data_IF_701332821339
#
_entry.id   IF_701332821339
#
_cell.length_a   1.000
_cell.length_b   1.000
_cell.length_c   1.000
_cell.angle_alpha   90.00
_cell.angle_beta   90.00
_cell.angle_gamma   90.00
#
_symmetry.space_group_name_H-M   'P 1'
#
loop_
_entity.id
_entity.type
_entity.pdbx_description
1 polymer ?
#
# COMPACT_ATOMS: atom_id res chain seq x y z
N UNK A 1 -15.35 -15.87 -19.53
CA UNK A 1 -16.80 -15.45 -18.83
C UNK A 1 -16.24 -14.25 -18.87
N UNK A 2 -17.69 -13.27 -19.18
CA UNK A 2 -17.16 -11.90 -18.74
C UNK A 2 -18.43 -11.74 -16.89
N UNK A 3 -17.86 -10.37 -16.52
CA UNK A 3 -18.50 -10.60 -15.30
C UNK A 3 -18.59 -8.62 -15.36
N UNK A 4 -19.24 -8.39 -14.30
CA UNK A 4 -19.88 -7.08 -14.02
C UNK A 4 -18.70 -6.31 -12.93
N UNK A 5 -18.54 -5.00 -12.51
CA UNK A 5 -18.13 -4.46 -11.38
C UNK A 5 -18.84 -5.16 -10.05
N UNK A 6 -19.58 -5.24 -9.86
CA UNK A 6 -20.85 -5.42 -8.81
C UNK A 6 -20.28 -6.93 -8.35
N UNK A 7 -20.70 -8.17 -9.22
CA UNK A 7 -20.15 -9.60 -9.10
C UNK A 7 -18.07 -9.40 -8.36
N UNK A 8 -17.56 -8.76 -8.74
CA UNK A 8 -16.01 -8.73 -8.25
C UNK A 8 -16.59 -8.35 -6.65
N UNK A 9 -17.30 -7.02 -6.49
CA UNK A 9 -17.70 -6.53 -5.33
C UNK A 9 -17.97 -7.57 -4.30
N UNK A 10 -19.14 -8.31 -4.75
CA UNK A 10 -20.01 -9.60 -3.90
C UNK A 10 -18.68 -10.84 -3.72
N UNK A 11 -18.63 -11.07 -4.43
CA UNK A 11 -17.09 -12.03 -4.40
C UNK A 11 -15.97 -11.62 -3.55
N UNK A 12 -15.79 -10.49 -3.02
CA UNK A 12 -14.92 -10.02 -2.15
C UNK A 12 -15.05 -9.40 -0.80
N UNK A 13 -17.06 -8.87 -0.69
CA UNK A 13 -17.19 -8.09 0.38
C UNK A 13 -16.84 -8.37 1.90
N UNK A 14 -17.36 -10.17 1.96
CA UNK A 14 -17.16 -10.79 2.84
C UNK A 14 -15.46 -10.81 3.17
N UNK A 15 -14.75 -11.37 2.81
CA UNK A 15 -13.73 -11.58 2.95
C UNK A 15 -12.50 -10.61 3.13
N UNK A 16 -13.01 -9.54 2.41
CA UNK A 16 -12.84 -7.56 2.62
C UNK A 16 -12.85 -7.18 4.18
N UNK A 17 -14.07 -7.41 4.35
CA UNK A 17 -14.70 -7.58 5.93
C UNK A 17 -13.70 -8.22 7.26
N UNK A 18 -13.57 -9.38 6.85
CA UNK A 18 -12.65 -9.78 7.60
C UNK A 18 -11.23 -9.37 8.24
N UNK A 19 -10.45 -8.78 6.58
CA UNK A 19 -9.65 -8.33 6.73
C UNK A 19 -9.44 -7.40 7.15
N UNK A 20 -10.53 -6.12 7.16
CA UNK A 20 -10.32 -5.01 7.96
C UNK A 20 -10.21 -5.22 9.21
N UNK A 21 -11.07 -5.86 9.95
CA UNK A 21 -10.92 -6.44 11.12
C UNK A 21 -10.02 -6.53 11.60
N UNK A 22 -9.29 -7.49 10.88
CA UNK A 22 -7.56 -7.50 10.99
C UNK A 22 -6.96 -6.40 11.19
N UNK A 23 -7.16 -6.00 10.08
CA UNK A 23 -5.88 -4.72 9.92
C UNK A 23 -6.25 -3.49 10.86
N UNK A 24 -7.62 -3.56 11.59
CA UNK A 24 -7.84 -2.84 12.64
C UNK A 24 -7.40 -3.34 14.14
N UNK A 25 -7.60 -4.73 14.24
CA UNK A 25 -6.65 -5.13 15.48
C UNK A 25 -5.40 -5.65 15.55
N UNK A 26 -4.51 -5.07 14.73
CA UNK A 26 -3.57 -4.75 13.87
C UNK A 26 -2.86 -3.26 14.31
N UNK A 27 -3.64 -2.57 13.46
CA UNK A 27 -3.48 -1.04 13.84
C UNK A 27 -3.27 -0.51 15.00
N UNK A 28 -4.52 -0.55 16.03
CA UNK A 28 -5.03 -0.10 17.05
C UNK A 28 -5.48 1.35 17.17
N UNK A 29 -5.25 2.05 16.15
CA UNK A 29 -5.26 3.80 16.18
C UNK A 29 -3.21 3.99 16.56
N UNK A 30 -2.41 3.42 15.64
CA UNK A 30 -1.06 3.30 15.83
C UNK A 30 -0.77 4.33 14.45
N UNK A 31 0.01 5.32 14.16
CA UNK A 31 0.18 6.02 13.29
C UNK A 31 0.89 5.24 12.28
N UNK A 32 1.17 5.36 11.38
CA UNK A 32 1.95 4.46 9.85
C UNK A 32 3.04 5.64 9.32
N UNK A 33 3.74 4.92 8.21
CA UNK A 33 4.74 5.48 7.59
C UNK A 33 4.56 4.48 6.49
N UNK A 34 5.08 4.78 4.97
CA UNK A 34 5.04 4.00 3.77
C UNK A 34 6.32 4.40 3.22
N UNK A 35 7.24 3.56 2.51
CA UNK A 35 7.90 3.67 1.88
C UNK A 35 8.14 2.68 0.34
N UNK A 36 7.97 3.38 -0.54
CA UNK A 36 7.51 2.27 -1.42
C UNK A 36 8.66 2.06 -2.44
N UNK A 37 10.49 2.72 -1.89
CA UNK A 37 11.26 2.60 -2.82
C UNK A 37 12.14 1.23 -1.93
N UNK A 38 11.53 1.01 -0.46
CA UNK A 38 11.37 -0.33 -0.14
C UNK A 38 10.23 -0.44 0.40
N UNK A 39 9.31 -1.27 -0.39
CA UNK A 39 8.02 -1.38 -0.71
C UNK A 39 7.19 -2.19 0.72
N UNK A 40 7.42 -0.95 1.94
CA UNK A 40 7.23 -1.90 3.26
C UNK A 40 6.31 -0.23 3.85
N UNK A 41 4.93 -0.61 4.63
CA UNK A 41 3.78 -0.22 5.34
C UNK A 41 4.58 -0.54 6.88
N UNK A 42 4.82 0.35 7.32
CA UNK A 42 5.03 0.21 8.54
C UNK A 42 4.36 1.18 9.75
N UNK A 43 3.20 0.15 10.62
CA UNK A 43 2.53 0.63 11.31
C UNK A 43 3.26 1.38 12.79
N UNK A 44 3.14 1.88 13.59
CA UNK A 44 3.98 2.00 14.63
C UNK A 44 3.44 2.27 15.68
N UNK A 45 3.48 0.22 15.78
CA UNK A 45 2.81 -0.14 17.20
C UNK A 45 4.10 -0.70 18.22
N UNK A 46 4.20 -1.50 19.04
CA UNK A 46 5.13 -2.01 20.07
C UNK A 46 5.20 -3.39 19.97
N UNK A 47 5.68 -4.27 19.33
CA UNK A 47 6.70 -3.42 18.38
C UNK A 47 6.01 -3.44 16.63
N UNK A 48 6.71 -2.93 16.27
CA UNK A 48 6.38 -2.13 14.92
C UNK A 48 5.92 -3.43 14.43
N UNK A 49 4.71 -3.26 13.39
CA UNK A 49 4.28 -4.46 12.40
C UNK A 49 4.95 -3.59 11.18
N UNK A 50 5.18 -4.67 9.97
CA UNK A 50 5.80 -3.96 8.95
C UNK A 50 5.62 -4.37 7.65
N UNK A 51 4.60 -4.57 7.01
CA UNK A 51 3.33 -4.50 5.77
C UNK A 51 4.04 -4.44 4.28
N UNK A 52 3.67 -5.62 3.23
CA UNK A 52 3.71 -5.17 1.78
C UNK A 52 2.92 -4.14 1.08
N UNK A 53 3.08 -3.13 1.11
CA UNK A 53 1.87 -2.21 0.33
C UNK A 53 1.96 -2.62 -1.28
N UNK A 54 0.71 -2.36 -1.74
CA UNK A 54 0.61 -2.60 -3.25
C UNK A 54 -0.30 -1.26 -3.32
N UNK A 55 -0.06 0.22 -4.32
CA UNK A 55 -0.13 0.90 -4.84
C UNK A 55 -1.56 0.34 -5.82
N UNK A 56 -2.69 0.73 -5.21
CA UNK A 56 -3.99 0.46 -6.71
C UNK A 56 -3.77 1.79 -7.60
N UNK A 57 -4.25 2.76 -6.83
CA UNK A 57 -4.38 4.24 -7.19
C UNK A 57 -4.71 5.37 -6.81
N UNK A 58 -5.19 6.48 -7.11
CA UNK A 58 -5.15 8.17 -6.22
C UNK A 58 -6.51 8.60 -6.63
N UNK A 59 -7.41 8.95 -5.88
CA UNK A 59 -8.33 9.31 -5.84
C UNK A 59 -7.88 10.89 -5.44
N UNK A 60 -8.41 11.93 -6.28
CA UNK A 60 -8.33 13.36 -6.20
C UNK A 60 -9.71 13.88 -6.30
N UNK A 61 -10.02 14.56 -5.25
CA UNK A 61 -11.17 15.55 -5.04
C UNK A 61 -11.24 16.71 -6.17
N UNK A 62 -9.80 17.31 -6.10
CA UNK A 62 -9.68 18.19 -6.82
C UNK A 62 -9.74 18.30 -7.95
N UNK A 63 -8.75 17.14 -8.72
CA UNK A 63 -8.90 16.93 -10.17
C UNK A 63 -10.43 16.16 -10.57
N UNK A 64 -11.35 16.15 -9.41
CA UNK A 64 -12.67 14.99 -9.96
C UNK A 64 -12.13 13.81 -10.61
N UNK A 65 -10.88 12.80 -10.23
CA UNK A 65 -10.64 11.41 -11.06
C UNK A 65 -9.91 11.26 -10.20
N UNK A 66 -10.43 9.48 -10.18
CA UNK A 66 -9.83 8.10 -10.37
C UNK A 66 -8.77 7.72 -10.94
N UNK A 67 -7.19 7.97 -10.53
CA UNK A 67 -5.98 7.80 -11.84
C UNK A 67 -5.53 5.89 -10.85
N UNK A 68 -5.46 4.69 -12.00
CA UNK A 68 -4.74 3.83 -11.81
C UNK A 68 -3.36 3.82 -11.37
N UNK A 69 -2.48 3.27 -10.39
CA UNK A 69 -0.81 3.21 -10.33
C UNK A 69 -0.29 2.89 -11.29
N UNK A 70 -1.05 1.60 -12.74
CA UNK A 70 0.00 1.54 -13.63
C UNK A 70 -0.60 2.58 -15.14
N UNK A 71 -0.82 3.60 -14.98
CA UNK A 71 -0.97 4.57 -15.55
C UNK A 71 0.97 5.58 -15.63
N UNK A 72 1.64 5.28 -14.08
CA UNK A 72 2.79 5.88 -13.48
C UNK A 72 3.51 5.20 -13.29
N UNK A 73 3.68 4.23 -13.96
CA UNK A 73 4.91 2.82 -13.91
C UNK A 73 6.21 3.46 -13.88
N UNK A 74 6.57 4.25 -14.60
CA UNK A 74 7.72 5.06 -14.46
C UNK A 74 8.23 5.82 -12.59
N UNK A 75 7.13 5.29 -11.94
CA UNK A 75 6.94 6.70 -10.48
C UNK A 75 7.45 5.86 -9.78
N UNK A 76 6.87 4.06 -9.86
CA UNK A 76 6.99 3.64 -8.56
C UNK A 76 7.18 1.91 -9.28
N UNK A 77 8.42 0.95 -8.10
CA UNK A 77 9.23 0.06 -8.30
C UNK A 77 8.25 -0.98 -8.95
N UNK A 78 8.23 -1.49 -9.91
CA UNK A 78 7.23 -2.25 -10.77
C UNK A 78 6.40 -3.65 -9.44
N UNK A 79 7.21 -4.16 -8.52
CA UNK A 79 6.38 -4.67 -7.36
C UNK A 79 5.17 -3.88 -6.48
N UNK A 80 5.69 -2.89 -6.47
CA UNK A 80 4.27 -1.77 -5.63
C UNK A 80 3.21 -1.53 -7.05
N UNK A 81 3.15 -1.58 -7.70
CA UNK A 81 2.34 -1.42 -8.70
C UNK A 81 1.79 -2.37 -9.38
N UNK A 82 2.31 -3.80 -8.88
CA UNK A 82 2.14 -5.01 -9.68
C UNK A 82 0.53 -5.69 -9.31
N UNK A 83 -0.03 -5.12 -8.47
CA UNK A 83 -1.43 -5.17 -8.05
C UNK A 83 -2.37 -4.38 -8.87
N UNK A 84 -2.17 -3.66 -9.10
CA UNK A 84 -2.85 -2.67 -10.15
C UNK A 84 -2.77 -3.50 -11.26
N UNK A 85 -1.77 -3.79 -11.87
CA UNK A 85 -1.63 -4.20 -13.00
C UNK A 85 -2.38 -5.68 -13.23
N UNK A 86 -2.20 -6.29 -12.48
CA UNK A 86 -2.71 -7.46 -11.79
C UNK A 86 -4.66 -7.72 -12.21
N UNK A 87 -4.49 -6.55 -11.63
CA UNK A 87 -6.43 -6.23 -11.75
C UNK A 87 -6.78 -5.20 -13.12
N UNK A 88 -5.99 -4.63 -13.85
CA UNK A 88 -5.74 -4.19 -15.28
C UNK A 88 -5.68 -5.41 -16.07
N UNK A 89 -5.19 -6.55 -16.17
CA UNK A 89 -4.87 -7.57 -17.00
C UNK A 89 -5.61 -8.97 -16.41
N UNK A 90 -6.73 -8.58 -15.63
CA UNK A 90 -7.88 -9.36 -15.16
C UNK A 90 -9.46 -8.49 -15.53
N UNK A 91 -9.17 -7.80 -15.15
CA UNK A 91 -10.40 -6.31 -16.08
C UNK A 91 -10.41 -6.90 -17.52
N UNK A 92 -9.58 -6.97 -18.25
CA UNK A 92 -9.60 -7.16 -19.43
C UNK A 92 -9.79 -8.56 -20.00
N UNK A 93 -10.04 -9.67 -19.10
CA UNK A 93 -9.75 -11.16 -19.31
C UNK A 93 -11.25 -11.32 -19.03
N UNK A 94 -11.99 -10.30 -18.37
CA UNK A 94 -13.43 -10.41 -17.47
C UNK A 94 -14.23 -9.41 -18.25
N UNK A 95 -14.03 -8.81 -18.90
CA UNK A 95 -14.73 -7.27 -19.71
C UNK A 95 -15.23 -6.54 -18.49
N UNK A 96 -14.35 -6.06 -17.18
CA UNK A 96 -14.90 -4.97 -16.44
C UNK A 96 -13.99 -4.03 -17.21
N UNK A 97 -14.73 -3.02 -17.77
CA UNK A 97 -13.84 -1.87 -17.92
C UNK A 97 -13.69 -1.23 -16.99
N UNK A 98 -14.46 -0.75 -15.42
CA UNK A 98 -13.68 -0.14 -14.41
C UNK A 98 -12.41 -0.58 -13.87
N UNK A 99 -11.97 -1.67 -14.46
CA UNK A 99 -10.86 -2.18 -13.73
C UNK A 99 -9.78 -2.28 -15.39
N UNK A 100 -10.13 -1.78 -16.21
CA UNK A 100 -8.98 -1.81 -17.64
C UNK A 100 -9.05 -0.07 -18.00
N UNK A 101 -10.20 0.63 -18.03
CA UNK A 101 -9.83 2.14 -17.82
C UNK A 101 -9.10 2.77 -16.96
N UNK A 102 -7.86 3.19 -18.27
CA UNK A 102 -6.92 4.42 -17.07
C UNK A 102 -7.08 5.34 -15.69
N UNK A 103 -8.33 6.00 -16.22
CA UNK A 103 -8.45 7.46 -15.58
C UNK A 103 -10.69 7.15 -15.33
N UNK A 104 -10.83 7.33 -14.55
CA UNK A 104 -12.49 7.40 -14.17
C UNK A 104 -12.72 8.38 -13.79
N UNK A 105 -13.97 9.31 -13.72
CA UNK A 105 -14.56 10.24 -13.29
C UNK A 105 -15.16 9.56 -11.70
N UNK A 106 -14.61 10.72 -10.85
CA UNK A 106 -15.08 11.00 -9.49
C UNK A 106 -16.34 10.53 -9.18
N UNK A 107 -17.09 9.48 -8.61
CA UNK A 107 -18.35 9.05 -7.89
C UNK A 107 -18.18 8.63 -7.16
N UNK A 108 -19.65 8.98 -6.00
CA UNK A 108 -19.45 8.82 -4.81
C UNK A 108 -18.86 6.96 -4.39
N UNK A 109 -18.60 6.76 -3.34
CA UNK A 109 -17.95 4.93 -3.19
C UNK A 109 -17.18 4.66 -4.32
N UNK A 110 -16.68 5.66 -5.36
CA UNK A 110 -15.88 5.09 -6.40
C UNK A 110 -14.41 4.07 -6.23
N UNK A 111 -13.60 4.62 -5.49
CA UNK A 111 -12.32 4.42 -4.93
C UNK A 111 -12.80 3.14 -4.04
N UNK A 112 -13.67 3.05 -3.46
CA UNK A 112 -13.84 2.14 -2.19
C UNK A 112 -14.25 0.70 -3.16
N UNK A 113 -15.53 0.88 -4.23
CA UNK A 113 -16.07 -0.33 -5.34
C UNK A 113 -14.80 -0.59 -5.63
N UNK A 114 -14.03 0.35 -6.80
CA UNK A 114 -12.72 -0.35 -7.52
C UNK A 114 -11.35 -1.51 -6.30
N UNK A 115 -11.09 -0.51 -5.25
CA UNK A 115 -10.86 -1.78 -4.52
C UNK A 115 -11.10 -2.60 -3.94
N UNK A 116 -12.33 -2.93 -3.35
CA UNK A 116 -13.26 -4.15 -3.57
C UNK A 116 -12.91 -4.84 -4.69
N UNK A 117 -13.46 -5.26 -5.45
CA UNK A 117 -13.60 -5.62 -7.05
C UNK A 117 -11.98 -6.22 -7.45
N UNK A 118 -11.16 -4.97 -6.61
CA UNK A 118 -9.32 -5.79 -7.09
C UNK A 118 -8.79 -6.61 -5.58
N UNK A 119 -9.57 -6.55 -5.16
CA UNK A 119 -9.40 -7.54 -3.74
C UNK A 119 -9.60 -9.30 -4.61
N UNK A 120 -11.25 -9.23 -5.58
CA UNK A 120 -11.41 -10.50 -6.11
C UNK A 120 -10.33 -10.79 -6.61
N UNK A 121 -9.61 -9.77 -7.62
CA UNK A 121 -8.73 -10.39 -8.75
C UNK A 121 -7.16 -10.76 -8.42
N UNK A 122 -6.83 -9.91 -7.35
CA UNK A 122 -5.53 -10.14 -6.61
C UNK A 122 -5.13 -10.88 -5.33
N UNK A 123 -6.30 -10.85 -4.87
CA UNK A 123 -5.90 -12.11 -3.21
C UNK A 123 -5.61 -11.28 -2.52
N UNK A 124 -5.51 -9.99 -2.32
CA UNK A 124 -4.42 -9.03 -1.42
C UNK A 124 -6.21 -8.58 -0.76
N UNK A 125 -6.43 -8.72 1.02
CA UNK A 125 -7.73 -8.42 1.00
C UNK A 125 -7.63 -7.28 2.03
N UNK A 126 -6.75 -6.80 2.44
CA UNK A 126 -6.59 -5.76 3.27
C UNK A 126 -6.35 -4.69 2.48
N UNK A 127 -6.84 -3.29 2.77
CA UNK A 127 -6.50 -1.94 2.26
C UNK A 127 -6.27 -1.16 3.02
N UNK A 128 -5.49 -0.37 2.58
CA UNK A 128 -5.42 1.42 3.50
C UNK A 128 -5.75 2.54 2.61
N UNK A 129 -6.54 3.32 2.88
CA UNK A 129 -6.83 4.73 2.30
C UNK A 129 -6.24 5.72 2.72
N UNK A 130 -4.81 6.01 2.50
CA UNK A 130 -3.66 6.66 2.90
C UNK A 130 -3.60 8.05 1.75
N UNK A 131 -4.61 9.36 2.93
CA UNK A 131 -4.15 10.40 2.78
C UNK A 131 -2.85 11.12 2.53
N UNK A 132 -2.82 11.70 1.52
CA UNK A 132 -1.48 11.97 0.21
C UNK A 132 -1.68 13.66 0.72
N UNK A 133 -2.66 14.22 0.93
CA UNK A 133 -2.44 15.45 1.76
C UNK A 133 -3.14 15.89 0.04
N UNK A 134 -3.88 18.06 0.21
CA UNK A 134 -4.30 18.47 -1.34
C UNK A 134 -5.81 17.88 -1.91
N UNK A 135 -5.93 16.80 -0.87
CA UNK A 135 -6.86 16.17 -1.85
C UNK A 135 -7.04 15.17 -2.44
N UNK A 136 -5.49 14.76 -2.40
CA UNK A 136 -5.48 13.59 -2.84
C UNK A 136 -5.80 12.26 -2.10
N UNK A 137 -5.91 10.84 -2.41
CA UNK A 137 -5.77 9.99 -1.15
C UNK A 137 -5.42 8.99 -2.23
N UNK A 138 -4.46 8.12 -1.72
CA UNK A 138 -3.87 7.13 -2.10
C UNK A 138 -4.50 5.27 -1.75
N UNK A 139 -4.50 4.95 -2.39
CA UNK A 139 -5.44 3.43 -1.72
C UNK A 139 -4.22 2.56 -1.88
N UNK A 140 -4.06 1.56 -0.75
CA UNK A 140 -3.34 0.87 -0.51
C UNK A 140 -4.12 -0.65 -0.77
N UNK A 141 -3.50 -1.77 -1.13
CA UNK A 141 -3.60 -2.83 -0.52
C UNK A 141 -2.55 -3.30 0.21
N UNK A 142 -3.09 -4.15 1.22
CA UNK A 142 -1.83 -4.42 2.20
C UNK A 142 -1.46 -6.20 2.31
N UNK A 143 -0.43 -7.05 2.30
CA UNK A 143 0.07 -8.28 2.64
C UNK A 143 1.08 -8.22 3.20
N UNK A 144 1.06 -9.44 4.24
CA UNK A 144 1.95 -10.05 5.25
C UNK A 144 1.20 -10.82 5.69
N UNK A 145 2.49 -11.84 6.67
CA UNK A 145 1.60 -12.91 7.75
C UNK A 145 1.34 -12.48 8.68
N UNK A 146 0.93 -11.02 9.40
CA UNK A 146 -0.10 -10.90 10.10
C UNK A 146 -1.10 -10.90 9.92
N UNK A 147 -1.52 -11.08 8.56
CA UNK A 147 -2.91 -11.52 8.25
C UNK A 147 -3.37 -12.92 7.86
N UNK A 148 -2.59 -13.78 8.35
CA UNK A 148 -2.77 -15.41 8.12
C UNK A 148 -3.93 -15.45 8.91
N UNK A 149 -5.38 -15.80 8.70
CA UNK A 149 -6.21 -15.83 9.56
C UNK A 149 -6.66 -17.42 10.36
N UNK A 150 -7.17 -17.40 11.40
CA UNK A 150 -6.97 -18.52 12.27
C UNK A 150 -8.48 -19.12 11.25
N UNK A 151 -8.55 -20.67 11.89
CA UNK A 151 -9.58 -21.60 10.97
C UNK A 151 -11.04 -21.08 11.47
N UNK A 152 -12.40 -20.69 10.15
CA UNK A 152 -13.22 -20.56 10.12
C UNK A 152 -14.22 -21.01 11.09
N UNK A 153 -14.86 -20.29 12.03
CA UNK A 153 -15.41 -20.73 13.23
C UNK A 153 -17.11 -19.87 12.62
N UNK A 154 -18.22 -20.54 13.24
CA UNK A 154 -19.65 -20.34 12.94
C UNK A 154 -19.94 -18.53 13.43
N UNK A 155 -18.96 -18.69 14.58
CA UNK A 155 -18.86 -17.03 15.68
C UNK A 155 -18.71 -15.67 14.60
N UNK A 156 -17.25 -16.28 13.96
CA UNK A 156 -16.36 -15.25 13.32
C UNK A 156 -17.17 -15.19 11.56
N UNK A 157 -17.86 -16.41 11.20
CA UNK A 157 -18.15 -16.01 10.07
C UNK A 157 -20.11 -15.82 10.32
N UNK A 158 -20.63 -15.67 11.11
CA UNK A 158 -21.80 -14.56 11.43
C UNK A 158 -21.08 -13.49 11.95
N UNK A 159 -20.31 -13.16 12.63
CA UNK A 159 -20.00 -11.46 12.62
C UNK A 159 -19.22 -10.99 10.94
N UNK A 160 -18.99 -11.59 10.72
CA UNK A 160 -18.10 -11.28 9.27
C UNK A 160 -19.39 -10.54 8.81
N UNK A 161 -20.62 -11.58 7.94
CA UNK A 161 -21.08 -11.43 7.21
C UNK A 161 -22.47 -10.16 7.99
N UNK A 162 -22.52 -10.46 9.04
CA UNK A 162 -23.64 -9.27 10.16
C UNK A 162 -22.87 -8.09 9.82
N UNK A 163 -21.53 -8.02 9.83
CA UNK A 163 -20.68 -6.41 9.87
C UNK A 163 -20.87 -6.07 8.25
N UNK A 164 -20.18 -6.75 7.02
CA UNK A 164 -20.39 -6.29 5.86
C UNK A 164 -21.52 -6.21 5.63
N UNK A 165 -22.69 -6.46 5.59
CA UNK A 165 -24.05 -6.53 5.51
C UNK A 165 -24.70 -4.91 6.58
N UNK A 166 -23.91 -4.34 7.03
CA UNK A 166 -23.99 -2.99 7.29
C UNK A 166 -23.68 -1.97 6.20
N UNK A 167 -22.92 -2.32 5.38
CA UNK A 167 -22.32 -1.04 4.45
C UNK A 167 -23.07 -0.76 3.08
N UNK A 168 -24.37 -1.85 3.14
CA UNK A 168 -24.88 -1.76 1.91
C UNK A 168 -24.47 -1.85 0.67
N UNK A 169 -23.20 -2.50 0.17
CA UNK A 169 -22.73 -2.45 -0.42
C UNK A 169 -22.55 -4.09 -1.38
N UNK A 170 -22.72 -5.54 -0.60
CA UNK A 170 -23.38 -6.68 -0.97
C UNK A 170 -24.45 -6.60 -2.12
N UNK A 171 -24.67 -6.86 -3.26
CA UNK A 171 -25.95 -6.91 -3.64
C UNK A 171 -26.31 -8.45 -3.84
N UNK A 172 -25.37 -9.34 -4.47
CA UNK A 172 -25.66 -10.87 -4.54
C UNK A 172 -24.88 -11.43 -3.00
N UNK A 173 -26.03 -11.43 -2.47
CA UNK A 173 -25.80 -12.49 -1.04
C UNK A 173 -25.56 -13.74 -1.02
N UNK A 174 -25.89 -14.68 -2.08
CA UNK A 174 -25.49 -15.37 -2.38
C UNK A 174 -24.12 -16.04 -2.83
N UNK A 175 -23.51 -15.17 -3.79
CA UNK A 175 -22.33 -14.98 -4.44
C UNK A 175 -21.36 -14.65 -2.94
N UNK A 176 -21.72 -13.53 -2.70
CA UNK A 176 -20.90 -13.31 -1.47
C UNK A 176 -21.04 -14.76 -0.42
N UNK A 177 -21.91 -14.91 0.00
CA UNK A 177 -21.78 -16.06 0.85
C UNK A 177 -20.82 -17.29 0.29
N UNK A 178 -20.96 -17.72 -1.09
CA UNK A 178 -20.43 -19.13 -1.95
C UNK A 178 -18.50 -18.33 -2.02
N UNK A 179 -18.72 -17.64 -2.34
CA UNK A 179 -17.13 -16.85 -2.56
C UNK A 179 -16.56 -17.25 -1.37
N UNK A 180 -16.69 -16.30 -0.25
CA UNK A 180 -16.40 -16.49 1.38
C UNK A 180 -16.33 -18.28 2.07
N UNK A 181 -16.83 -18.51 1.43
CA UNK A 181 -17.31 -20.29 1.91
C UNK A 181 -15.77 -20.78 1.07
N UNK A 182 -15.65 -19.85 0.04
CA UNK A 182 -14.53 -21.19 -1.22
C UNK A 182 -13.16 -20.85 -0.50
N UNK A 183 -12.79 -19.10 -0.28
CA UNK A 183 -11.82 -18.42 -0.14
C UNK A 183 -11.47 -19.08 1.55
N UNK A 184 -12.18 -19.27 2.27
CA UNK A 184 -11.95 -19.75 3.94
C UNK A 184 -11.84 -21.46 3.91
N UNK A 185 -12.16 -21.94 3.14
CA UNK A 185 -12.09 -23.59 3.13
C UNK A 185 -13.13 -23.95 3.78
N UNK A 186 -14.36 -23.39 3.92
CA UNK A 186 -15.83 -23.72 3.92
C UNK A 186 -16.15 -24.68 3.34
N UNK A 187 -17.05 -25.80 3.66
CA UNK A 187 -18.39 -26.29 2.61
C UNK A 187 -19.19 -25.50 2.88
N UNK A 188 -19.61 -25.81 0.99
CA UNK A 188 -21.15 -25.22 0.98
C UNK A 188 -21.95 -25.43 -0.44
N UNK A 189 -23.12 -26.35 0.62
CA UNK A 189 -24.15 -27.11 -0.46
C UNK A 189 -25.20 -26.20 -0.32
N UNK A 190 -25.89 -26.41 -1.94
CA UNK A 190 -26.84 -25.57 -1.97
C UNK A 190 -28.12 -26.25 -2.23
N UNK A 191 -29.27 -26.51 -1.51
CA UNK A 191 -30.60 -27.29 -1.56
C UNK A 191 -31.25 -26.63 -2.42
N UNK A 192 -31.41 -25.44 -2.96
CA UNK A 192 -31.98 -24.92 -4.15
C UNK A 192 -31.56 -23.66 -4.09
N UNK A 193 -31.58 -22.42 -5.13
CA UNK A 193 -31.01 -21.25 -5.29
C UNK A 193 -31.33 -20.77 -4.23
N UNK A 194 -32.78 -20.98 -3.36
CA UNK A 194 -32.69 -19.78 -2.19
C UNK A 194 -32.22 -20.47 -0.62
N UNK A 195 -31.90 -21.41 -0.40
CA UNK A 195 -31.10 -22.18 0.23
C UNK A 195 -29.67 -23.02 0.50
N UNK A 196 -28.75 -22.92 1.10
CA UNK A 196 -27.97 -22.89 1.69
C UNK A 196 -27.17 -23.43 2.70
N UNK A 197 -26.37 -24.66 2.99
CA UNK A 197 -25.95 -25.05 4.34
C UNK A 197 -24.19 -24.87 4.04
N UNK A 198 -23.93 -24.02 4.95
CA UNK A 198 -22.60 -23.72 5.11
C UNK A 198 -21.63 -24.44 6.65
N UNK A 199 -20.91 -25.27 6.03
CA UNK A 199 -20.30 -26.28 7.29
C UNK A 199 -19.09 -25.58 7.44
N UNK A 200 -18.46 -25.24 8.63
CA UNK A 200 -17.39 -24.54 9.33
C UNK A 200 -16.77 -26.20 10.46
N UNK A 201 -15.27 -25.64 10.55
CA UNK A 201 -14.64 -26.38 11.70
C UNK A 201 -16.02 -26.85 13.13
N UNK A 202 -16.18 -25.83 13.61
CA UNK A 202 -17.29 -25.89 14.47
C UNK A 202 -18.89 -26.08 14.50
N UNK A 203 -19.27 -26.04 13.43
CA UNK A 203 -20.59 -25.93 13.52
C UNK A 203 -20.74 -25.89 11.81
N UNK A 204 -22.22 -26.13 11.84
CA UNK A 204 -23.34 -25.26 10.71
C UNK A 204 -23.91 -24.51 10.45
N UNK A 205 -24.31 -23.38 9.59
CA UNK A 205 -25.38 -22.57 9.44
C UNK A 205 -26.23 -22.98 8.10
N UNK A 206 -27.70 -22.49 8.03
CA UNK A 206 -28.61 -22.74 6.96
C UNK A 206 -28.63 -21.61 7.01
N UNK A 207 -28.57 -20.73 5.80
CA UNK A 207 -29.02 -19.42 5.25
C UNK A 207 -30.21 -19.84 4.23
N UNK A 208 -31.63 -18.71 4.37
CA UNK A 208 -32.21 -18.29 3.20
C UNK A 208 -31.93 -17.29 2.70
N UNK A 209 -32.50 -17.52 1.73
CA UNK A 209 -32.22 -16.01 0.34
C UNK A 209 -33.45 -15.09 -0.76
N UNK A 210 -34.14 -14.88 -0.29
CA UNK A 210 -35.09 -13.71 -1.22
C UNK A 210 -34.59 -12.96 -2.04
N UNK A 211 -34.58 -12.70 -3.08
CA UNK A 211 -34.41 -11.64 -3.47
C UNK A 211 -32.97 -11.46 -3.67
N UNK A 212 -32.10 -12.58 -3.58
CA UNK A 212 -30.36 -12.67 -3.60
C UNK A 212 -29.67 -12.42 -2.08
N UNK A 213 -30.84 -11.77 -1.43
CA UNK A 213 -30.38 -10.93 0.03
C UNK A 213 -30.95 -12.50 0.92
N UNK A 214 -29.73 -12.36 2.52
CA UNK A 214 -30.13 -13.50 2.87
C UNK A 214 -31.46 -12.46 4.16
N UNK A 215 -32.33 -13.49 4.05
CA UNK A 215 -33.65 -13.29 4.84
C UNK A 215 -33.73 -14.25 6.07
N UNK A 216 -33.08 -15.25 6.37
CA UNK A 216 -32.87 -15.92 7.58
C UNK A 216 -31.42 -16.75 7.18
N UNK A 217 -31.45 -17.08 9.09
CA UNK A 217 -30.20 -17.82 9.29
C UNK A 217 -30.61 -18.61 10.35
N UNK A 218 -30.57 -20.16 10.71
CA UNK A 218 -30.32 -20.59 11.54
C UNK A 218 -29.40 -22.11 11.32
N UNK A 219 -28.81 -22.64 13.00
CA UNK A 219 -28.00 -23.52 13.07
C UNK A 219 -28.18 -24.68 12.44
N UNK A 220 -27.58 -25.74 11.61
CA UNK A 220 -27.77 -26.92 11.07
C UNK A 220 -26.84 -27.91 11.39
N UNK A 221 -27.02 -29.16 11.16
CA UNK A 221 -26.46 -29.90 10.97
C UNK A 221 -25.10 -29.93 10.21
N UNK A 222 -23.77 -30.36 10.37
CA UNK A 222 -22.64 -30.72 9.60
C UNK A 222 -22.95 -31.42 8.26
N UNK A 223 -23.00 -30.90 7.08
CA UNK A 223 -23.34 -31.66 6.27
C UNK A 223 -21.88 -32.90 5.48
N UNK A 224 -20.77 -32.29 6.10
CA UNK A 224 -19.41 -32.70 5.65
C UNK A 224 -18.30 -33.00 6.87
N UNK A 225 -17.49 -33.95 6.88
CA UNK A 225 -16.56 -34.56 8.17
C UNK A 225 -15.21 -33.36 7.86
N UNK A 226 -14.66 -32.99 9.03
CA UNK A 226 -13.36 -32.63 9.05
C UNK A 226 -12.32 -32.79 8.20
N UNK A 227 -12.22 -33.98 7.49
CA UNK A 227 -11.45 -34.26 6.41
C UNK A 227 -11.86 -33.44 5.02
N UNK A 228 -12.86 -33.27 4.91
CA UNK A 228 -13.59 -32.25 3.72
C UNK A 228 -13.29 -31.08 3.28
N UNK A 229 -13.11 -30.51 5.33
CA UNK A 229 -12.85 -29.09 5.25
C UNK A 229 -11.50 -28.74 5.34
N UNK A 230 -10.45 -30.00 5.14
CA UNK A 230 -8.74 -29.92 5.24
C UNK A 230 -8.06 -29.67 3.64
N UNK A 231 -9.26 -30.61 3.22
CA UNK A 231 -9.44 -30.65 1.85
C UNK A 231 -9.46 -28.91 0.97
N UNK A 232 -10.39 -28.63 1.34
CA UNK A 232 -11.22 -27.34 0.95
C UNK A 232 -10.01 -26.71 1.43
N UNK A 233 -9.68 -26.33 2.91
CA UNK A 233 -8.90 -25.37 3.14
C UNK A 233 -7.24 -25.78 2.58
N UNK A 234 -6.80 -26.87 1.58
CA UNK A 234 -6.11 -26.75 0.79
C UNK A 234 -5.91 -25.98 -0.49
N UNK A 235 -7.65 -26.35 -1.38
CA UNK A 235 -7.67 -25.59 -2.25
C UNK A 235 -8.26 -24.21 -1.94
N UNK A 236 -8.35 -23.55 -1.06
CA UNK A 236 -8.46 -22.14 -0.46
C UNK A 236 -6.83 -21.66 -0.75
N UNK A 237 -6.14 -22.50 -0.19
CA UNK A 237 -4.53 -21.96 0.07
C UNK A 237 -3.73 -22.29 -1.32
N UNK A 238 -4.32 -22.77 -2.36
CA UNK A 238 -3.84 -23.16 -3.65
C UNK A 238 -4.37 -21.99 -5.11
N UNK A 239 -5.43 -21.75 -4.57
CA UNK A 239 -6.62 -20.38 -5.04
C UNK A 239 -5.63 -19.25 -4.83
N UNK A 240 -5.50 -18.72 -3.70
CA UNK A 240 -4.46 -17.86 -3.35
C UNK A 240 -3.36 -18.14 -3.56
N UNK A 241 -3.05 -18.83 -3.93
CA UNK A 241 -0.95 -19.32 -4.47
C UNK A 241 -1.05 -18.33 -5.76
N UNK A 242 -2.35 -19.52 -6.82
CA UNK A 242 -2.60 -18.38 -8.20
C UNK A 242 -2.55 -17.20 -8.74
N UNK A 243 -3.41 -17.14 -7.53
CA UNK A 243 -3.36 -15.43 -7.13
C UNK A 243 -2.22 -14.69 -7.04
N UNK A 244 -0.79 -15.13 -6.29
CA UNK A 244 0.11 -14.68 -5.77
C UNK A 244 1.76 -14.84 -7.17
N UNK A 245 0.97 -16.20 -8.01
CA UNK A 245 1.82 -16.43 -9.17
C UNK A 245 1.37 -15.50 -10.42
N UNK A 246 -0.09 -15.00 -10.05
CA UNK A 246 -0.62 -14.00 -11.60
C UNK A 246 -0.05 -12.52 -10.98
N UNK A 247 0.13 -11.76 -9.97
CA UNK A 247 1.01 -11.25 -9.16
C UNK A 247 2.28 -10.43 -9.51
N UNK A 248 3.15 -12.16 -9.70
CA UNK A 248 4.04 -11.88 -9.59
C UNK A 248 4.56 -11.73 -11.48
N UNK A 249 3.71 -12.47 -12.36
CA UNK A 249 3.61 -12.20 -13.77
C UNK A 249 3.09 -10.77 -14.11
N UNK A 250 2.38 -10.04 -13.59
CA UNK A 250 1.89 -8.70 -13.48
C UNK A 250 2.96 -7.55 -13.37
N UNK A 251 3.85 -8.34 -12.05
CA UNK A 251 5.31 -7.13 -11.57
C UNK A 251 6.13 -7.27 -12.71
N UNK A 252 6.46 -8.65 -13.36
CA UNK A 252 7.03 -8.75 -14.72
C UNK A 252 6.54 -8.18 -15.79
N UNK A 253 5.27 -7.93 -16.24
CA UNK A 253 4.59 -7.39 -17.18
C UNK A 253 5.16 -5.60 -16.83
N UNK A 254 5.06 -4.91 -15.70
CA UNK A 254 5.39 -3.48 -15.01
C UNK A 254 6.82 -3.35 -15.36
N UNK A 255 8.09 -4.32 -14.94
CA UNK A 255 9.31 -4.12 -14.99
C UNK A 255 9.46 -3.99 -16.52
N UNK A 256 9.10 -5.19 -17.45
CA UNK A 256 8.94 -4.46 -19.05
C UNK A 256 8.98 -3.39 -19.50
N UNK A 257 7.75 -2.68 -18.92
CA UNK A 257 7.00 -1.68 -19.67
C UNK A 257 7.67 -0.62 -18.98
N UNK A 258 8.27 -0.59 -17.67
CA UNK A 258 9.23 0.27 -17.23
C UNK A 258 10.30 0.46 -18.13
N UNK A 259 11.22 -0.50 -18.84
CA UNK A 259 12.39 -0.66 -19.38
C UNK A 259 12.02 -0.35 -20.47
N UNK A 260 11.32 -0.12 -21.42
CA UNK A 260 10.75 -0.04 -23.02
C UNK A 260 11.13 1.94 -23.40
N UNK A 261 10.61 2.94 -22.51
CA UNK A 261 11.01 3.59 -23.09
C UNK A 261 12.96 3.88 -22.52
N UNK A 262 13.56 3.07 -22.14
CA UNK A 262 14.81 3.35 -21.98
C UNK A 262 15.40 2.09 -22.61
N UNK A 263 15.01 1.66 -23.15
CA UNK A 263 15.77 0.32 -24.63
C UNK A 263 15.13 1.61 -26.07
N UNK A 264 14.33 2.31 -25.89
CA UNK A 264 14.08 2.90 -27.38
C UNK A 264 14.98 3.73 -27.36
N UNK A 265 16.05 4.31 -26.09
CA UNK A 265 16.37 5.54 -26.38
C UNK A 265 17.85 4.93 -26.17
N UNK A 266 18.08 3.86 -25.87
CA UNK A 266 19.88 3.01 -26.37
C UNK A 266 19.93 3.15 -27.65
N UNK A 267 21.38 3.84 -28.13
CA UNK A 267 21.89 3.87 -29.48
C UNK A 267 21.99 2.91 -30.07
N UNK A 268 21.11 2.77 -31.10
CA UNK A 268 21.56 1.58 -31.51
C UNK A 268 23.04 1.61 -32.53
N UNK A 269 23.38 0.19 -31.68
CA UNK A 269 25.19 0.14 -32.64
C UNK A 269 25.24 -0.09 -33.86
N UNK A 270 25.89 0.96 -34.41
CA UNK A 270 26.11 0.80 -35.78
C UNK A 270 26.02 0.02 -36.84
N UNK A 271 25.23 -0.94 -37.26
CA UNK A 271 25.94 -2.28 -38.01
C UNK A 271 26.73 -2.24 -39.04
N UNK A 272 27.61 -2.72 -39.05
CA UNK A 272 29.25 -2.50 -39.41
C UNK A 272 28.95 -2.91 -41.30
N UNK A 273 29.25 -1.63 -41.64
CA UNK A 273 28.96 -1.14 -43.16
C UNK A 273 29.89 -1.35 -43.59
N UNK A 274 30.64 -2.48 -44.70
CA UNK A 274 32.12 -2.50 -44.95
C UNK A 274 32.66 -1.25 -46.06
N UNK A 275 33.88 -0.75 -45.35
CA UNK A 275 34.33 0.22 -45.86
C UNK A 275 34.82 0.15 -47.43
N UNK A 276 34.36 0.99 -48.60
CA UNK A 276 34.43 1.50 -49.69
C UNK A 276 35.86 2.69 -49.51
N UNK A 277 36.79 2.35 -50.32
CA UNK A 277 38.43 3.13 -50.34
C UNK A 277 38.15 4.23 -50.83
N UNK A 278 39.21 5.43 -50.24
CA UNK A 278 39.81 6.76 -50.41
C UNK A 278 39.19 7.40 -51.86
N UNK A 279 38.87 9.01 -51.62
CA UNK A 279 38.73 10.34 -52.79
C UNK A 279 38.54 11.09 -51.66
N UNK A 280 39.04 12.56 -52.60
CA UNK A 280 39.52 13.03 -51.74
C UNK A 280 38.43 14.60 -51.52
N UNK A 281 39.35 14.70 -50.33
CA UNK A 281 38.26 16.41 -49.46
C UNK A 281 38.84 17.83 -50.22
N UNK A 282 37.51 18.16 -50.63
CA UNK A 282 37.35 19.70 -51.66
C UNK A 282 37.12 20.23 -50.42
N UNK A 283 37.66 22.02 -50.15
CA UNK A 283 37.21 22.60 -49.32
C UNK A 283 36.31 23.82 -49.85
N UNK A 284 35.03 24.13 -49.30
CA UNK A 284 34.35 25.31 -49.37
C UNK A 284 34.48 26.55 -49.00
N UNK A 285 34.27 27.46 -49.60
CA UNK A 285 35.27 28.72 -49.34
C UNK A 285 34.05 29.45 -48.14
N UNK A 286 34.48 30.59 -47.77
CA UNK A 286 33.36 30.70 -46.72
C UNK A 286 32.16 31.62 -47.21
N UNK A 287 31.05 31.54 -46.53
CA UNK A 287 29.30 32.52 -46.14
C UNK A 287 29.13 33.75 -45.80
N UNK A 288 29.48 34.67 -46.12
CA UNK A 288 29.06 36.23 -45.50
C UNK A 288 28.05 36.36 -44.45
N UNK A 289 28.13 36.54 -43.14
CA UNK A 289 26.91 37.01 -42.03
C UNK A 289 26.40 38.63 -42.89
N UNK A 290 25.56 38.65 -42.50
CA UNK A 290 24.66 40.38 -41.78
C UNK A 290 24.97 40.57 -40.64
N UNK A 291 25.67 41.89 -40.24
CA UNK A 291 24.94 42.48 -38.96
C UNK A 291 23.70 42.28 -38.41
N UNK A 292 23.43 42.33 -37.24
CA UNK A 292 23.14 43.50 -36.33
C UNK A 292 22.62 43.12 -34.62
N UNK A 293 23.52 44.55 -33.79
CA UNK A 293 22.89 45.23 -32.95
C UNK A 293 22.98 44.38 -31.48
N UNK A 294 23.94 44.60 -30.41
CA UNK A 294 24.00 44.32 -29.14
C UNK A 294 23.61 45.57 -28.72
N UNK A 295 22.93 45.71 -27.08
CA UNK A 295 23.18 45.01 -26.01
C UNK A 295 21.98 45.45 -24.73
N UNK A 296 21.22 44.65 -23.61
CA UNK A 296 21.49 44.69 -22.64
C UNK A 296 20.88 44.07 -21.33
N UNK A 297 21.91 43.92 -20.89
CA UNK A 297 21.93 43.25 -19.10
C UNK A 297 20.69 44.22 -18.11
N UNK A 298 19.88 43.29 -17.82
CA UNK A 298 18.90 43.82 -16.05
C UNK A 298 19.13 43.00 -15.20
N UNK A 299 19.82 43.20 -14.32
CA UNK A 299 20.06 42.44 -13.14
C UNK A 299 18.99 42.96 -12.19
N UNK A 300 18.56 41.82 -11.35
CA UNK A 300 17.18 41.66 -10.77
C UNK A 300 17.26 42.61 -8.61
N UNK A 301 16.55 42.34 -8.28
CA UNK A 301 16.58 42.82 -6.91
C UNK A 301 15.34 43.88 -5.85
N UNK A 302 14.65 43.56 -4.90
CA UNK A 302 14.21 42.94 -4.27
C UNK A 302 13.01 42.91 -3.80
N UNK A 303 12.45 42.15 -2.98
CA UNK A 303 10.83 42.52 -2.00
C UNK A 303 10.51 43.46 -1.09
N UNK A 304 9.15 43.34 -0.57
CA UNK A 304 8.39 43.83 0.10
C UNK A 304 6.99 43.98 -0.54
N UNK A 305 5.86 43.65 0.25
CA UNK A 305 5.54 43.81 1.75
C UNK A 305 4.33 43.08 1.94
N UNK A 306 3.97 42.47 3.15
CA UNK A 306 2.83 41.33 3.73
C UNK A 306 1.57 42.32 4.07
N UNK A 307 0.17 41.09 3.94
CA UNK A 307 -1.02 41.86 4.98
C UNK A 307 -1.48 40.48 5.04
N UNK A 308 -2.56 40.41 6.17
CA UNK A 308 -3.28 39.29 6.82
C UNK A 308 -4.36 38.95 6.70
N UNK A 309 -4.57 37.57 7.04
CA UNK A 309 -6.40 37.17 7.04
C UNK A 309 -6.33 35.96 8.14
N UNK A 310 -6.43 36.30 9.54
CA UNK A 310 -7.70 35.90 9.76
C UNK A 310 -8.11 34.16 10.25
N UNK A 311 -7.37 34.38 11.57
CA UNK A 311 -8.15 32.93 12.06
C UNK A 311 -9.46 32.80 12.52
N UNK A 312 -10.51 31.21 12.10
CA UNK A 312 -11.67 31.03 13.23
C UNK A 312 -11.04 29.58 14.05
N UNK A 313 -11.40 30.25 15.33
CA UNK A 313 -12.38 29.27 16.25
C UNK A 313 -11.77 27.76 16.22
N UNK A 314 -10.89 26.99 17.32
CA UNK A 314 -11.23 26.08 17.82
C UNK A 314 -12.74 25.68 18.26
N UNK A 315 -12.83 24.66 17.37
CA UNK A 315 -14.46 23.84 17.91
C UNK A 315 -14.31 22.52 18.72
N UNK A 316 -14.67 22.31 20.03
CA UNK A 316 -14.05 21.46 20.87
C UNK A 316 -14.66 19.97 21.06
N UNK A 317 -13.76 18.93 20.88
CA UNK A 317 -13.36 17.65 20.81
C UNK A 317 -14.73 17.25 21.75
N UNK A 318 -15.66 16.06 21.33
CA UNK A 318 -16.26 15.10 22.28
C UNK A 318 -16.70 13.84 21.62
N UNK A 319 -17.22 12.94 22.48
CA UNK A 319 -17.69 11.65 21.79
C UNK A 319 -16.47 10.64 21.10
N UNK A 320 -16.42 9.40 21.48
CA UNK A 320 -15.96 8.84 21.60
C UNK A 320 -16.62 7.59 20.31
N UNK A 321 -15.62 7.27 18.93
CA UNK A 321 -16.02 6.21 17.47
C UNK A 321 -15.53 5.27 18.16
N UNK A 322 -15.71 4.43 19.11
CA UNK A 322 -15.26 2.92 19.50
C UNK A 322 -16.35 1.61 18.60
N UNK A 323 -17.63 2.04 17.87
CA UNK A 323 -18.43 1.38 17.80
C UNK A 323 -18.71 1.80 16.10
N UNK A 324 -18.13 2.22 14.99
CA UNK A 324 -17.96 2.38 13.77
C UNK A 324 -17.59 1.03 12.69
N UNK A 325 -17.66 0.80 12.15
CA UNK A 325 -17.37 -0.68 10.83
C UNK A 325 -16.17 -0.08 10.58
N UNK A 326 -15.00 -0.79 10.17
CA UNK A 326 -13.72 -0.22 9.92
C UNK A 326 -13.68 -0.07 8.17
N UNK A 327 -14.28 -0.75 7.48
CA UNK A 327 -14.46 -0.49 5.78
C UNK A 327 -15.46 0.84 5.36
N UNK A 328 -15.07 1.50 6.03
CA UNK A 328 -15.77 2.91 5.60
C UNK A 328 -15.15 3.74 5.13
N UNK A 329 -15.91 5.05 3.71
CA UNK A 329 -15.42 6.16 3.61
C UNK A 329 -14.08 6.69 4.03
N UNK A 330 -12.86 7.11 3.78
CA UNK A 330 -12.32 7.65 4.52
C UNK A 330 -12.82 9.21 5.08
N UNK A 331 -13.47 9.59 6.08
CA UNK A 331 -14.07 10.47 7.30
C UNK A 331 -13.34 12.15 6.58
N UNK A 332 -14.14 12.71 6.80
CA UNK A 332 -14.04 14.11 6.53
C UNK A 332 -13.07 14.79 7.58
N UNK A 333 -12.52 13.55 8.34
CA UNK A 333 -12.05 14.59 9.42
C UNK A 333 -10.24 14.38 9.26
N UNK A 334 -9.69 15.47 9.25
CA UNK A 334 -8.58 16.14 8.92
C UNK A 334 -7.07 14.57 9.73
N UNK A 335 -7.33 13.39 9.08
CA UNK A 335 -5.85 12.64 9.42
C UNK A 335 -5.02 13.12 9.07
N UNK A 336 -3.77 13.55 10.41
CA UNK A 336 -2.68 13.73 9.63
C UNK A 336 -2.09 12.74 9.02
N UNK A 337 -1.30 13.48 8.04
CA UNK A 337 -0.67 12.69 6.82
C UNK A 337 0.65 11.99 7.46
N UNK A 338 0.71 10.30 7.01
CA UNK A 338 1.86 9.91 7.83
C UNK A 338 2.76 9.96 7.01
N UNK A 339 3.94 10.21 7.02
CA UNK A 339 5.01 9.98 5.92
C UNK A 339 4.84 9.17 4.77
N UNK A 340 5.74 9.91 3.59
CA UNK A 340 5.43 9.01 2.42
C UNK A 340 6.78 9.20 1.69
N UNK A 341 7.48 8.17 1.18
CA UNK A 341 9.10 8.38 0.77
C UNK A 341 8.89 7.26 -0.42
N UNK A 342 9.37 8.32 -1.34
CA UNK A 342 9.73 7.34 -2.84
C UNK A 342 11.44 8.18 -3.08
N UNK A 343 12.72 7.24 -2.93
CA UNK A 343 13.63 6.98 -3.78
C UNK A 343 13.45 7.31 -4.60
N UNK A 344 14.02 7.94 -5.75
CA UNK A 344 14.29 7.71 -6.68
C UNK A 344 15.48 7.84 -7.14
N UNK A 345 16.12 6.89 -7.79
CA UNK A 345 17.40 6.21 -8.17
C UNK A 345 17.96 7.01 -9.52
N UNK A 346 19.15 7.58 -8.90
CA UNK A 346 19.94 8.62 -9.53
C UNK A 346 20.60 7.77 -10.65
N UNK A 347 20.42 8.25 -11.56
CA UNK A 347 20.93 8.03 -13.15
C UNK A 347 22.13 7.38 -12.88
N UNK A 348 22.93 6.49 -13.68
CA UNK A 348 24.76 6.68 -13.13
C UNK A 348 24.92 7.93 -13.40
N UNK A 349 26.29 8.52 -13.04
CA UNK A 349 26.51 9.83 -13.35
C UNK A 349 27.62 9.20 -14.14
N UNK A 350 28.38 10.14 -15.51
CA UNK A 350 29.27 9.97 -16.39
C UNK A 350 30.55 9.77 -15.51
N UNK A 351 30.97 8.60 -15.21
CA UNK A 351 32.39 8.39 -14.82
C UNK A 351 33.29 9.42 -15.62
N UNK A 352 33.92 10.13 -15.11
CA UNK A 352 35.02 11.15 -15.59
C UNK A 352 36.30 9.82 -15.36
N UNK A 353 37.43 9.79 -16.58
CA UNK A 353 38.60 8.84 -16.40
C UNK A 353 39.51 9.24 -15.12
N UNK A 354 39.87 8.20 -14.66
CA UNK A 354 40.83 8.85 -13.68
C UNK A 354 42.54 9.68 -14.14
N UNK A 355 42.85 10.71 -13.33
CA UNK A 355 44.15 11.16 -13.50
C UNK A 355 45.15 10.05 -12.67
N UNK A 356 45.91 9.72 -13.75
CA UNK A 356 47.16 9.14 -13.38
C UNK A 356 48.11 10.07 -12.33
N UNK A 357 48.44 9.53 -11.28
CA UNK A 357 49.23 10.00 -10.04
C UNK A 357 50.83 8.78 -9.94
N UNK A 358 52.37 9.47 -10.11
CA UNK A 358 53.50 8.60 -10.03
C UNK A 358 53.58 8.70 -8.66
N UNK A 359 54.33 7.65 -8.33
CA UNK A 359 54.78 7.53 -6.76
C UNK A 359 56.48 7.87 -6.30
N UNK A 360 56.26 7.75 -5.20
CA UNK A 360 57.41 7.79 -4.75
C UNK A 360 58.43 9.26 -4.22
N UNK A 361 59.61 9.16 -3.97
CA UNK A 361 59.74 8.66 -2.28
C UNK A 361 59.48 8.96 -0.79
N UNK A 362 60.35 8.15 0.25
CA UNK A 362 60.09 8.62 1.80
C UNK A 362 61.36 8.34 2.22
N UNK A 363 60.86 9.60 3.48
CA UNK A 363 61.74 9.70 4.36
C UNK A 363 61.39 9.66 6.06
N UNK A 364 62.21 8.94 6.94
CA UNK A 364 62.26 9.36 8.17
C UNK A 364 61.59 9.77 8.93
N UNK A 365 60.72 9.14 10.33
CA UNK A 365 60.78 8.36 11.64
C UNK A 365 60.42 9.84 12.58
N UNK A 366 60.01 9.59 13.58
CA UNK A 366 60.20 9.32 14.75
C UNK A 366 58.99 9.13 15.70
N UNK A 367 59.31 8.72 17.46
CA UNK A 367 59.07 7.63 17.62
C UNK A 367 57.50 8.18 18.52
N UNK A 368 56.75 6.82 19.15
CA UNK A 368 55.67 6.63 19.63
C UNK A 368 56.07 6.95 21.27
N UNK A 369 55.12 7.22 22.16
CA UNK A 369 54.46 5.33 22.96
C UNK A 369 52.77 5.72 23.30
N UNK A 370 52.84 4.60 21.99
CA UNK A 370 51.42 3.25 22.71
C UNK A 370 50.72 3.48 24.39
N UNK A 371 49.80 2.91 23.93
CA UNK A 371 48.68 2.76 25.05
C UNK A 371 47.94 1.33 24.40
N UNK A 372 47.96 0.29 25.13
CA UNK A 372 47.22 -0.96 23.96
C UNK A 372 46.29 -1.61 25.51
N UNK A 373 45.24 -2.10 25.03
CA UNK A 373 43.44 -2.54 25.21
C UNK A 373 43.39 -3.44 26.54
N UNK A 374 42.04 -3.44 26.64
CA UNK A 374 41.50 -4.27 27.64
C UNK A 374 40.17 -5.36 26.80
N UNK A 375 39.88 -6.51 26.94
CA UNK A 375 38.96 -6.68 26.13
C UNK A 375 38.42 -8.15 27.22
N UNK A 376 36.96 -8.39 26.90
CA UNK A 376 36.67 -9.97 27.65
C UNK A 376 35.92 -9.99 29.25
N UNK A 377 35.32 -9.74 29.54
CA UNK A 377 34.59 -11.73 29.95
C UNK A 377 33.21 -11.31 30.40
N UNK A 378 32.72 -12.15 29.88
CA UNK A 378 31.04 -12.68 30.53
C UNK A 378 31.18 -13.84 31.63
N UNK A 379 30.02 -14.04 32.29
CA UNK A 379 30.24 -14.66 33.59
C UNK A 379 28.26 -14.99 33.88
N UNK A 380 28.03 -15.90 33.61
CA UNK A 380 26.25 -16.21 34.32
C UNK A 380 26.95 -16.27 35.65
N UNK A 381 25.15 -16.67 35.85
CA UNK A 381 24.81 -17.11 37.07
C UNK A 381 23.25 -17.43 37.51
N UNK A 382 22.59 -18.36 37.50
CA UNK A 382 21.50 -19.07 37.44
C UNK A 382 20.97 -19.00 39.51
N UNK A 383 19.98 -19.28 39.99
CA UNK A 383 19.07 -19.75 40.86
C UNK A 383 18.13 -19.25 41.63
N UNK A 384 16.85 -19.33 40.71
CA UNK A 384 15.49 -20.39 41.85
C UNK A 384 14.99 -19.97 42.92
N UNK A 385 14.15 -19.29 43.58
CA UNK A 385 13.17 -19.60 44.18
C UNK A 385 12.59 -19.02 45.41
N UNK A 386 11.53 -18.57 45.74
CA UNK A 386 10.68 -18.84 47.00
C UNK A 386 9.75 -17.47 47.75
N UNK A 387 8.62 -17.45 48.08
CA UNK A 387 7.79 -16.57 48.16
C UNK A 387 6.98 -16.13 49.95
N UNK A 388 6.87 -14.83 49.77
CA UNK A 388 6.24 -14.21 51.08
C UNK A 388 5.71 -13.29 51.20
N UNK A 389 4.20 -12.84 51.74
CA UNK A 389 3.40 -11.98 51.67
C UNK A 389 2.83 -11.64 53.09
N UNK A 390 2.25 -10.56 53.49
CA UNK A 390 1.40 -9.54 52.87
C UNK A 390 2.20 -7.90 53.55
N UNK A 391 1.98 -6.66 52.97
CA UNK A 391 1.16 -5.97 54.22
C UNK A 391 1.33 -4.53 53.81
N UNK A 392 0.37 -3.67 54.51
CA UNK A 392 0.08 -1.94 54.60
C UNK A 392 0.53 -1.16 53.61
N UNK A 393 -0.24 -0.53 52.48
CA UNK A 393 -1.55 0.78 52.86
C UNK A 393 -0.86 1.94 53.30
N UNK A 394 -1.11 2.86 52.95
CA UNK A 394 -0.99 4.65 52.72
C UNK A 394 0.41 4.81 52.29
N UNK A 395 0.24 6.30 51.45
CA UNK A 395 0.40 7.15 51.25
C UNK A 395 -0.03 8.07 50.27
N UNK A 396 -0.93 8.49 50.14
CA UNK A 396 -0.52 10.23 49.80
C UNK A 396 -0.65 11.29 49.87
N UNK A 397 -0.65 12.50 50.17
CA UNK A 397 -0.48 13.13 48.82
C UNK A 397 1.09 13.49 49.15
N UNK A 398 1.50 14.89 48.19
CA UNK A 398 1.42 16.00 47.75
C UNK A 398 1.73 16.88 46.48
N UNK A 399 1.61 17.46 45.82
CA UNK A 399 1.63 18.39 44.59
C UNK A 399 3.01 19.44 45.39
N UNK A 400 3.70 20.09 44.18
CA UNK A 400 4.12 21.26 43.42
C UNK A 400 5.30 21.37 42.59
N UNK A 401 5.21 22.05 41.72
CA UNK A 401 6.50 22.73 40.64
C UNK A 401 6.62 21.51 39.73
N UNK A 402 6.70 22.37 38.13
CA UNK A 402 6.81 23.34 37.78
C UNK A 402 6.68 23.29 36.43
N UNK A 403 6.23 24.78 35.81
CA UNK A 403 6.53 24.48 34.15
C UNK A 403 8.21 24.99 33.43
N UNK A 404 8.22 24.07 32.44
CA UNK A 404 8.99 24.37 31.18
C UNK A 404 8.74 23.88 29.88
N UNK A 405 8.11 25.19 29.39
CA UNK A 405 8.14 24.49 27.62
C UNK A 405 9.07 24.80 26.48
N UNK A 406 9.45 23.78 25.97
CA UNK A 406 10.26 24.05 24.60
C UNK A 406 9.24 23.74 23.32
N UNK A 407 8.83 24.64 22.67
CA UNK A 407 7.96 23.84 21.60
C UNK A 407 8.86 24.48 20.83
N UNK A 408 9.51 23.47 19.93
CA UNK A 408 10.54 23.30 18.61
C UNK A 408 9.32 23.69 17.31
N UNK A 409 9.10 24.67 17.16
CA UNK A 409 8.11 24.59 15.50
C UNK A 409 8.96 23.99 14.44
N UNK A 410 8.33 22.75 13.88
CA UNK A 410 9.00 22.54 12.71
C UNK A 410 8.75 22.96 12.17
N UNK A 411 9.23 23.18 10.54
CA UNK A 411 8.52 23.97 9.73
C UNK A 411 7.25 23.11 8.92
N UNK A 412 6.11 23.53 8.73
CA UNK A 412 5.44 23.08 7.54
C UNK A 412 5.74 22.66 5.64
N UNK A 413 6.56 21.83 5.67
CA UNK A 413 7.03 21.16 4.42
C UNK A 413 5.91 20.84 3.72
N UNK A 414 5.69 21.76 2.31
CA UNK A 414 4.36 21.28 1.57
C UNK A 414 4.63 19.76 1.24
N UNK A 415 3.47 18.63 1.21
CA UNK A 415 3.41 17.64 1.32
C UNK A 415 4.27 17.21 0.01
N UNK A 416 4.69 15.59 -0.44
CA UNK A 416 5.42 15.13 -1.45
C UNK A 416 4.24 15.15 -2.96
N UNK A 417 3.18 14.73 -2.35
CA UNK A 417 2.42 14.53 -3.10
C UNK A 417 1.74 15.43 -4.46
N UNK A 418 1.79 16.58 -3.85
CA UNK A 418 1.43 18.09 -4.28
C UNK A 418 2.05 18.25 -5.49
N UNK A 419 3.71 17.78 -5.65
CA UNK A 419 4.22 18.16 -6.58
C UNK A 419 3.93 16.88 -7.85
N UNK A 420 3.75 15.80 -7.80
CA UNK A 420 3.53 14.48 -8.58
C UNK A 420 2.27 14.61 -8.88
N UNK A 421 0.80 15.35 -8.60
CA UNK A 421 -0.10 15.20 -8.92
C UNK A 421 -0.53 16.61 -9.10
N UNK A 422 0.10 17.41 -9.47
CA UNK A 422 -0.29 18.86 -10.18
C UNK A 422 -0.80 19.95 -9.32
N UNK A 423 -0.18 20.16 -8.09
CA UNK A 423 -1.29 21.08 -7.23
C UNK A 423 -0.60 22.32 -6.83
#
# INVERSE_FOLDING_TARGET
MTKTLQELIDESIFISTEYQARLAELTQGAGWDVDFSAPAFTLQTEPPVTLTPYLLGTESASRGSWIWSWQELGHFPAAVVSAAVQAREAGERLGVDELSTDELPVAEGLARRLTLAAKAVTGVYAHYPAGAGGGVTAWLLLDGPEFELPELTVERMMRVIAEALTTDTAVDHNLAVDSYAKLRGAHIEWDTEATCVVTVRDGAQRFWFDDHQISGVEPAEPSVGPEILVDLAADARERAAILREDRAAAEATAARQEAEPHRAAAPAAPAETPVPEEAPREQPEPIEVPDFVETEHVRPEPAEESRPAEEPAAAHAGAAETDLPFDQEPSDREVRPGRVSTTVVPGPEPVRPAREEVPEPAAAQHREPVAEPQVEREVEREVVAGPGVPGSAGTEPVVEGEEIAEEEQGERKKGFFSRFFGL
#
